data_IF_460254478776
#
_entry.id   IF_460254478776
#
_cell.length_a   1.000
_cell.length_b   1.000
_cell.length_c   1.000
_cell.angle_alpha   90.00
_cell.angle_beta   90.00
_cell.angle_gamma   90.00
#
_symmetry.space_group_name_H-M   'P 1'
#
loop_
_entity.id
_entity.type
_entity.pdbx_description
1 polymer ?
#
# COMPACT_ATOMS: atom_id res chain seq x y z
N UNK A 1 -8.12 10.60 1.85
CA UNK A 1 -7.99 9.80 1.28
C UNK A 1 -7.43 8.45 1.72
N UNK A 2 -7.69 7.37 1.25
CA UNK A 2 -7.60 5.95 1.99
C UNK A 2 -5.96 5.64 1.88
N UNK A 3 -5.56 5.18 2.88
CA UNK A 3 -4.16 4.60 2.76
C UNK A 3 -4.24 2.72 3.32
N UNK A 4 -3.42 2.31 1.93
CA UNK A 4 -4.50 0.94 2.13
C UNK A 4 -2.52 0.67 2.22
N UNK A 5 -2.55 -0.49 3.65
CA UNK A 5 -1.56 -1.13 4.21
C UNK A 5 -1.71 -2.46 3.25
N UNK A 6 -0.22 -2.51 2.96
CA UNK A 6 -0.06 -3.56 1.90
C UNK A 6 1.78 -4.31 2.90
N UNK A 7 1.72 -5.51 2.61
CA UNK A 7 2.91 -6.37 2.55
C UNK A 7 3.45 -6.86 1.46
N UNK A 8 4.70 -6.48 1.58
CA UNK A 8 5.71 -7.18 0.84
C UNK A 8 6.33 -8.22 0.81
N UNK A 9 5.85 -9.15 0.43
CA UNK A 9 6.12 -11.05 0.38
C UNK A 9 7.27 -11.09 0.07
N UNK A 10 7.60 -10.03 -1.03
CA UNK A 10 8.92 -10.79 -1.96
C UNK A 10 10.42 -10.14 -1.16
N UNK A 11 10.57 -8.85 -0.79
CA UNK A 11 11.34 -8.45 0.15
C UNK A 11 11.01 -8.55 1.57
N UNK A 12 9.94 -8.62 1.68
CA UNK A 12 9.40 -8.16 3.23
C UNK A 12 9.37 -6.87 3.72
N UNK A 13 8.49 -6.51 4.59
CA UNK A 13 8.09 -4.87 5.38
C UNK A 13 6.81 -5.05 4.65
N UNK A 14 6.77 -3.42 5.31
CA UNK A 14 5.25 -2.87 5.39
C UNK A 14 5.18 -1.42 4.00
N UNK A 15 4.24 -1.23 3.63
CA UNK A 15 3.94 0.28 3.18
C UNK A 15 2.51 0.05 2.92
N UNK A 16 2.22 1.63 2.35
CA UNK A 16 0.91 2.54 2.21
C UNK A 16 0.91 2.52 0.64
N UNK A 17 -0.07 2.41 0.03
CA UNK A 17 -0.45 3.10 -1.07
C UNK A 17 -1.40 3.54 -1.05
N UNK A 18 -1.59 5.09 -1.24
CA UNK A 18 -2.81 6.28 -0.81
C UNK A 18 -3.58 6.59 -1.82
N UNK A 19 -4.52 6.12 -1.59
CA UNK A 19 -5.44 6.52 -3.11
C UNK A 19 -6.96 6.21 -2.89
N UNK A 20 -7.73 6.04 -3.82
CA UNK A 20 -9.13 6.21 -3.28
C UNK A 20 -10.05 4.84 -3.48
N UNK A 21 -9.30 4.08 -4.30
CA UNK A 21 -9.98 2.70 -4.37
C UNK A 21 -8.97 1.64 -4.45
N UNK A 22 -9.05 0.17 -4.29
CA UNK A 22 -8.19 -0.92 -4.71
C UNK A 22 -7.64 -0.54 -5.99
N UNK A 23 -8.65 -0.71 -6.97
CA UNK A 23 -8.10 -0.47 -8.46
C UNK A 23 -6.68 0.08 -8.63
N UNK A 24 -7.40 2.08 -8.30
CA UNK A 24 -6.30 2.50 -7.97
C UNK A 24 -4.87 1.88 -7.73
N UNK A 25 -5.13 1.28 -6.18
CA UNK A 25 -4.03 0.89 -5.25
C UNK A 25 -3.20 0.13 -6.35
N UNK A 26 -3.49 -0.90 -7.05
CA UNK A 26 -3.49 -2.03 -7.72
C UNK A 26 -2.73 -1.19 -9.35
N UNK A 27 -3.31 -0.18 -9.96
CA UNK A 27 -2.46 0.51 -10.73
C UNK A 27 -1.29 1.11 -10.30
N UNK A 28 -1.13 1.56 -9.18
CA UNK A 28 0.07 2.38 -9.01
C UNK A 28 0.94 1.38 -8.60
N UNK A 29 0.55 -0.08 -7.78
CA UNK A 29 1.92 -0.85 -7.65
C UNK A 29 2.15 -1.38 -8.69
N UNK A 30 1.27 -1.62 -9.78
CA UNK A 30 2.00 -2.03 -11.03
C UNK A 30 2.96 -0.67 -11.89
N UNK A 31 2.64 0.47 -11.66
CA UNK A 31 3.39 1.50 -12.30
C UNK A 31 4.63 1.51 -11.28
N UNK A 32 5.02 1.18 -10.28
CA UNK A 32 6.11 1.34 -9.55
C UNK A 32 6.54 -0.14 -9.57
N UNK A 33 6.29 -0.85 -10.31
CA UNK A 33 7.25 -2.69 -10.87
C UNK A 33 6.64 -3.34 -9.76
N UNK A 34 5.70 -3.38 -8.91
CA UNK A 34 5.61 -4.60 -7.75
C UNK A 34 4.50 -5.40 -8.70
N UNK A 35 4.47 -6.36 -8.44
CA UNK A 35 3.90 -7.77 -8.77
C UNK A 35 2.66 -7.86 -7.79
N UNK A 36 1.60 -7.96 -7.96
CA UNK A 36 0.76 -8.24 -7.48
C UNK A 36 0.60 -9.47 -6.68
N UNK A 37 0.67 -10.32 -7.00
CA UNK A 37 1.20 -11.50 -6.20
C UNK A 37 1.71 -11.50 -5.23
N UNK A 38 2.58 -10.71 -5.27
CA UNK A 38 3.94 -10.69 -4.04
C UNK A 38 3.10 -9.44 -3.39
N UNK A 39 2.25 -9.16 -3.24
CA UNK A 39 1.71 -7.83 -2.75
C UNK A 39 0.76 -8.38 -1.54
N UNK A 40 0.21 -8.11 -0.36
CA UNK A 40 -0.70 -8.49 0.40
C UNK A 40 -1.87 -7.02 0.90
N UNK A 41 -2.86 -7.13 0.41
CA UNK A 41 -3.38 -5.86 1.31
C UNK A 41 -4.60 -6.21 2.62
N UNK A 42 -3.52 -5.58 3.44
CA UNK A 42 -3.62 -5.93 4.49
C UNK A 42 -5.21 -5.19 5.67
N UNK A 43 -5.16 -4.13 5.15
CA UNK A 43 -5.78 -2.81 5.90
C UNK A 43 -6.50 -1.65 4.96
N UNK A 44 -7.15 -0.85 5.74
CA UNK A 44 -7.24 0.57 4.96
C UNK A 44 -7.14 1.54 6.58
N UNK A 45 -6.76 2.42 6.33
CA UNK A 45 -6.30 3.51 7.78
C UNK A 45 -6.24 4.56 7.20
N UNK A 46 -6.71 5.39 8.07
CA UNK A 46 -6.80 7.39 7.52
C UNK A 46 -5.26 7.55 7.51
N UNK A 47 -4.83 8.93 7.39
CA UNK A 47 -3.93 10.00 7.15
C UNK A 47 -3.01 9.61 8.19
N UNK A 48 -3.90 9.82 9.57
CA UNK A 48 -3.20 10.11 10.59
C UNK A 48 -3.09 8.96 11.17
N UNK A 49 -3.60 7.53 10.98
CA UNK A 49 -2.56 6.58 11.78
C UNK A 49 -1.88 5.68 10.75
N UNK A 50 -1.71 6.40 9.25
CA UNK A 50 -1.09 5.93 8.56
C UNK A 50 0.58 6.71 8.85
N UNK A 51 0.72 8.05 8.90
CA UNK A 51 1.32 8.66 9.82
C UNK A 51 2.02 8.37 11.13
N UNK A 52 1.50 7.78 12.10
CA UNK A 52 1.36 7.17 13.25
C UNK A 52 2.84 6.05 12.83
N UNK A 53 2.26 5.18 11.35
CA UNK A 53 3.02 3.61 11.48
C UNK A 53 4.38 4.70 10.69
N UNK A 54 4.37 5.59 10.15
CA UNK A 54 6.12 5.73 9.31
C UNK A 54 6.21 5.23 8.12
N UNK A 55 5.64 4.05 7.33
CA UNK A 55 6.04 3.31 6.41
C UNK A 55 5.99 4.16 5.07
N UNK A 56 6.66 3.75 4.39
CA UNK A 56 6.71 4.73 2.82
C UNK A 56 5.17 4.69 2.15
N UNK A 57 5.31 5.54 1.78
CA UNK A 57 4.30 5.69 1.02
C UNK A 57 3.93 5.88 -1.01
N UNK A 58 3.27 5.28 -1.24
CA UNK A 58 3.10 5.33 -2.91
C UNK A 58 2.12 5.94 -3.57
#
# INVERSE_FOLDING_TARGET
MNNYLCEDLENGGYFFVQCDSIEEAEEILLENGFNLDEVDFLDVVDDETAEIYGYDTY
#
